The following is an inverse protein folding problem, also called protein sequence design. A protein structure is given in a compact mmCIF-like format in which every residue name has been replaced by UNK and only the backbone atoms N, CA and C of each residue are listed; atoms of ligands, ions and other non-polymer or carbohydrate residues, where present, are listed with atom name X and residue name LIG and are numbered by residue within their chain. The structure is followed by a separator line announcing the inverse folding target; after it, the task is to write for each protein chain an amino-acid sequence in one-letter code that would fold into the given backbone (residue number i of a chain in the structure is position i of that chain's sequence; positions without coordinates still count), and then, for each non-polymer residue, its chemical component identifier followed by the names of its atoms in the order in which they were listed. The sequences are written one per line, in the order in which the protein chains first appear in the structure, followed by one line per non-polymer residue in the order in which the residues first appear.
data_IF_246813976644
#
_entry.id   IF_246813976644
#
_cell.length_a   1.000
_cell.length_b   1.000
_cell.length_c   1.000
_cell.angle_alpha   90.00
_cell.angle_beta   90.00
_cell.angle_gamma   90.00
#
_symmetry.space_group_name_H-M   'P 1'
#
loop_
_entity.id
_entity.type
_entity.pdbx_description
1 polymer ?
#
# COMPACT_ATOMS: atom_id res chain seq x y z
N UNK A 1 -14.04 9.53 -6.42
CA UNK A 1 -14.69 8.23 -5.52
C UNK A 1 -15.89 7.86 -5.85
N UNK A 2 -15.92 6.69 -6.67
CA UNK A 2 -17.40 6.13 -7.19
C UNK A 2 -18.02 5.40 -5.95
N UNK A 3 -18.75 6.05 -5.63
CA UNK A 3 -19.30 5.32 -4.11
C UNK A 3 -20.02 4.50 -4.54
N UNK A 4 -20.83 2.81 -3.98
CA UNK A 4 -21.17 2.29 -4.26
C UNK A 4 -22.42 2.44 -4.85
N UNK A 5 -23.04 2.05 -5.93
CA UNK A 5 -25.05 1.99 -5.35
C UNK A 5 -25.50 0.44 -6.07
N UNK A 6 -26.73 0.77 -5.56
CA UNK A 6 -27.61 -0.52 -5.41
C UNK A 6 -27.14 -1.26 -6.91
N UNK A 7 -27.01 -0.25 -8.20
CA UNK A 7 -26.62 -0.95 -9.34
C UNK A 7 -25.25 -1.55 -9.30
N UNK A 8 -24.40 -1.18 -8.08
CA UNK A 8 -23.00 -1.39 -8.66
C UNK A 8 -22.54 -1.36 -7.22
N UNK A 9 -22.57 -2.28 -6.24
CA UNK A 9 -21.94 -2.98 -5.38
C UNK A 9 -20.94 -3.28 -5.21
N UNK A 10 -20.14 -3.07 -4.27
CA UNK A 10 -18.99 -3.59 -3.96
C UNK A 10 -18.50 -5.10 -4.36
N UNK A 11 -17.22 -5.50 -4.32
CA UNK A 11 -16.56 -7.00 -4.74
C UNK A 11 -16.87 -7.29 -2.79
N UNK A 12 -16.74 -6.60 -2.13
CA UNK A 12 -16.90 -7.01 -0.65
C UNK A 12 -17.21 -5.54 0.13
N UNK A 13 -17.40 -5.50 1.25
CA UNK A 13 -17.35 -3.93 1.93
C UNK A 13 -17.04 -4.71 3.85
N UNK A 14 -15.75 -4.16 3.86
CA UNK A 14 -15.12 -4.57 5.32
C UNK A 14 -14.74 -3.67 6.12
N UNK A 15 -14.83 -1.95 5.67
CA UNK A 15 -14.50 -0.71 6.20
C UNK A 15 -14.95 -0.66 7.50
N UNK A 16 -16.50 -1.23 7.99
CA UNK A 16 -16.50 -1.06 9.39
C UNK A 16 -15.81 -2.15 10.32
N UNK A 17 -15.32 -2.95 9.78
CA UNK A 17 -14.74 -4.22 10.64
C UNK A 17 -12.68 -3.56 10.90
N UNK A 18 -12.64 -3.38 9.65
CA UNK A 18 -11.41 -2.10 9.79
C UNK A 18 -11.26 -1.31 10.57
N UNK A 19 -12.54 -0.22 10.91
CA UNK A 19 -12.27 1.30 11.88
C UNK A 19 -12.16 -0.04 13.34
N UNK A 20 -13.55 -0.86 13.52
CA UNK A 20 -13.78 -1.37 14.75
C UNK A 20 -12.60 -2.16 15.27
N UNK A 21 -11.62 -2.78 14.47
CA UNK A 21 -10.44 -3.52 14.87
C UNK A 21 -9.49 -2.24 15.43
N UNK A 22 -9.19 -1.63 14.37
CA UNK A 22 -8.56 -0.32 15.03
C UNK A 22 -9.00 0.34 16.31
N UNK A 23 -9.78 1.05 15.98
CA UNK A 23 -10.67 1.23 17.66
C UNK A 23 -9.93 0.60 18.98
N UNK A 24 -10.55 -0.58 18.45
CA UNK A 24 -9.88 -1.87 19.97
C UNK A 24 -8.62 -1.54 20.25
N UNK A 25 -7.78 -2.08 18.90
CA UNK A 25 -6.27 -1.90 19.04
C UNK A 25 -5.39 -0.89 19.48
N UNK A 26 -5.65 0.27 18.78
CA UNK A 26 -5.22 1.72 19.78
C UNK A 26 -5.89 1.77 20.49
N UNK A 27 -7.19 1.38 21.47
CA UNK A 27 -7.19 1.77 22.42
C UNK A 27 -8.14 3.35 22.25
N UNK A 28 -8.71 3.78 21.01
CA UNK A 28 -9.45 5.14 20.88
C UNK A 28 -10.24 5.77 22.00
N UNK A 29 -10.71 5.11 22.51
CA UNK A 29 -11.80 6.17 23.78
C UNK A 29 -10.74 6.66 25.13
N UNK A 30 -9.45 6.11 25.48
CA UNK A 30 -8.66 6.18 26.73
C UNK A 30 -7.36 7.17 25.75
N UNK A 31 -7.42 7.23 24.33
CA UNK A 31 -6.48 8.60 23.90
C UNK A 31 -7.36 9.92 23.45
N UNK A 32 -8.40 9.82 22.67
CA UNK A 32 -9.36 10.55 22.05
C UNK A 32 -9.42 11.67 23.21
N UNK A 33 -9.72 13.77 23.17
CA UNK A 33 -10.33 13.97 23.76
C UNK A 33 -11.05 14.22 23.68
N UNK A 34 -12.43 14.51 24.25
CA UNK A 34 -13.77 14.84 24.26
C UNK A 34 -14.36 16.41 23.92
N UNK A 35 -13.05 16.90 24.72
CA UNK A 35 -13.00 18.25 24.16
C UNK A 35 -11.20 18.76 23.33
N UNK A 36 -11.01 19.42 22.07
CA UNK A 36 -10.13 19.43 21.72
C UNK A 36 -9.20 20.63 22.24
N UNK A 37 -8.19 20.59 22.61
CA UNK A 37 -7.30 21.51 23.50
C UNK A 37 -7.54 21.43 24.52
N UNK A 38 -8.38 20.48 25.76
CA UNK A 38 -8.14 20.42 26.81
C UNK A 38 -7.47 20.12 27.93
N UNK A 39 -6.65 19.96 27.66
CA UNK A 39 -5.13 19.38 28.40
C UNK A 39 -4.64 20.82 28.76
N UNK A 40 -4.20 20.77 29.99
CA UNK A 40 -3.65 21.84 31.09
C UNK A 40 -1.92 22.54 30.50
N UNK A 41 -1.60 23.47 30.98
CA UNK A 41 -0.21 23.94 30.45
C UNK A 41 -0.19 23.58 29.08
N UNK A 42 1.45 23.70 28.37
CA UNK A 42 1.88 23.67 27.41
C UNK A 42 2.03 22.85 26.34
N UNK A 43 2.33 21.15 26.89
CA UNK A 43 2.22 20.00 26.12
C UNK A 43 0.57 19.55 25.93
N UNK A 44 0.35 19.42 24.65
CA UNK A 44 -0.64 19.32 24.74
C UNK A 44 -0.76 17.59 24.00
N UNK A 45 -1.93 16.62 24.45
CA UNK A 45 -2.28 15.27 23.70
C UNK A 45 -3.28 15.22 22.98
N UNK A 46 -3.25 14.46 21.70
CA UNK A 46 -4.53 14.40 21.18
C UNK A 46 -4.20 12.80 20.39
N UNK A 47 -5.66 12.18 20.27
CA UNK A 47 -5.68 11.34 19.05
C UNK A 47 -6.68 11.64 17.80
N UNK A 48 -5.84 11.14 16.54
CA UNK A 48 -6.45 11.34 14.93
C UNK A 48 -6.77 9.85 14.64
N UNK A 49 -7.36 10.37 13.59
CA UNK A 49 -7.85 8.96 13.07
C UNK A 49 -8.41 9.11 11.22
N UNK A 50 -7.90 8.20 10.51
CA UNK A 50 -8.56 8.66 8.97
C UNK A 50 -9.26 7.35 8.23
N UNK A 51 -10.07 7.19 7.51
CA UNK A 51 -10.12 6.32 6.84
C UNK A 51 -9.97 5.98 5.21
N UNK A 52 -9.82 5.80 4.39
CA UNK A 52 -9.84 5.09 2.83
C UNK A 52 -10.79 4.45 2.68
N UNK A 53 -11.04 4.77 0.98
CA UNK A 53 -11.29 3.24 0.62
C UNK A 53 -10.03 3.92 -1.15
N UNK A 54 -9.72 2.89 -1.55
CA UNK A 54 -8.60 2.68 -2.72
C UNK A 54 -8.57 1.74 -3.46
N UNK A 55 -8.93 2.09 -4.67
CA UNK A 55 -8.73 1.64 -6.03
C UNK A 55 -7.50 1.16 -6.49
N UNK A 56 -6.89 0.28 -6.90
CA UNK A 56 -5.93 0.07 -7.58
C UNK A 56 -5.97 0.80 -9.48
N UNK A 57 -4.49 1.24 -9.80
CA UNK A 57 -4.57 1.26 -11.01
C UNK A 57 -4.90 0.61 -11.85
N UNK A 58 -5.21 0.48 -13.11
CA UNK A 58 -5.47 -0.78 -14.05
C UNK A 58 -4.80 -0.22 -15.72
N UNK A 59 -4.38 -1.03 -16.31
CA UNK A 59 -3.72 -1.38 -17.42
C UNK A 59 -3.35 -2.75 -17.27
N UNK A 60 -2.76 -2.76 -18.88
CA UNK A 60 -2.43 -4.11 -19.65
C UNK A 60 -0.79 -4.64 -18.55
N UNK A 61 -1.01 -6.23 -18.35
CA UNK A 61 -0.33 -6.60 -17.88
C UNK A 61 -0.33 -8.41 -18.86
N UNK A 62 1.18 -8.81 -18.69
CA UNK A 62 0.94 -10.08 -19.48
C UNK A 62 2.28 -10.80 -18.77
N UNK A 63 2.09 -12.29 -18.70
CA UNK A 63 2.92 -13.22 -18.38
C UNK A 63 2.98 -14.33 -18.73
N UNK A 64 4.48 -15.26 -19.39
CA UNK A 64 4.94 -15.99 -20.09
C UNK A 64 5.55 -17.00 -18.89
N UNK A 65 5.09 -18.05 -18.72
CA UNK A 65 5.44 -19.15 -18.22
C UNK A 65 6.22 -20.27 -18.96
N UNK A 66 7.47 -20.77 -18.57
CA UNK A 66 7.79 -21.77 -19.20
C UNK A 66 8.30 -23.24 -18.17
N UNK A 67 8.20 -24.32 -18.77
CA UNK A 67 8.72 -25.93 -17.88
C UNK A 67 9.53 -26.25 -18.82
N UNK A 68 10.60 -27.03 -18.34
CA UNK A 68 11.87 -28.01 -19.31
C UNK A 68 11.31 -29.63 -18.25
N UNK A 69 11.90 -30.01 -19.07
CA UNK A 69 11.69 -32.00 -18.92
C UNK A 69 12.41 -32.04 -17.45
N UNK A 70 12.64 -31.19 -16.90
CA UNK A 70 13.50 -31.09 -15.28
C UNK A 70 12.40 -30.45 -14.33
N UNK A 71 10.92 -30.08 -14.90
CA UNK A 71 9.91 -29.76 -14.37
C UNK A 71 10.74 -28.26 -13.49
N UNK A 72 11.57 -27.65 -14.11
CA UNK A 72 12.15 -26.28 -14.09
C UNK A 72 11.00 -25.30 -14.38
N UNK A 73 10.55 -24.19 -13.96
CA UNK A 73 9.57 -23.67 -14.43
C UNK A 73 10.31 -22.01 -14.30
N UNK A 74 10.07 -20.95 -15.69
CA UNK A 74 11.03 -20.05 -15.45
C UNK A 74 9.52 -18.87 -16.00
N UNK A 75 9.41 -18.08 -14.91
CA UNK A 75 8.28 -16.98 -15.21
C UNK A 75 8.87 -15.90 -15.73
N UNK A 76 8.31 -15.20 -16.88
CA UNK A 76 8.72 -13.86 -17.38
C UNK A 76 7.62 -12.83 -17.05
N UNK A 77 8.21 -11.95 -16.74
CA UNK A 77 7.01 -10.78 -16.49
C UNK A 77 7.62 -9.52 -16.90
N UNK A 78 7.10 -8.62 -17.23
CA UNK A 78 7.39 -7.11 -17.87
C UNK A 78 7.21 -5.87 -16.27
N UNK A 79 6.92 -6.50 -15.51
CA UNK A 79 6.94 -5.77 -14.13
C UNK A 79 8.63 -5.75 -13.74
N UNK A 80 8.89 -4.36 -13.22
CA UNK A 80 10.17 -3.84 -12.61
C UNK A 80 10.11 -3.27 -11.22
N UNK A 81 10.85 -4.38 -10.27
CA UNK A 81 10.86 -4.64 -8.98
C UNK A 81 11.68 -3.10 -8.58
N UNK A 82 10.81 -2.36 -8.07
CA UNK A 82 11.77 -0.84 -7.60
C UNK A 82 11.56 -0.92 -5.69
N UNK A 83 11.81 -2.06 -5.15
CA UNK A 83 11.75 -2.23 -4.19
C UNK A 83 10.59 -2.88 -3.29
N UNK A 84 9.36 -2.68 -4.06
CA UNK A 84 8.03 -3.50 -2.90
C UNK A 84 8.11 -5.14 -3.02
N UNK A 85 8.92 -5.67 -3.48
CA UNK A 85 8.90 -7.02 -3.80
C UNK A 85 8.07 -7.84 -4.28
N UNK A 86 8.05 -7.53 -5.39
CA UNK A 86 7.03 -7.75 -6.59
C UNK A 86 7.50 -9.03 -7.60
N UNK A 87 8.96 -9.02 -8.00
CA UNK A 87 9.80 -10.46 -7.70
C UNK A 87 9.34 -11.46 -6.82
N UNK A 88 9.10 -11.29 -6.10
CA UNK A 88 8.95 -12.21 -5.20
C UNK A 88 7.55 -12.76 -5.08
N UNK A 89 6.80 -11.62 -4.91
CA UNK A 89 5.27 -12.06 -4.79
C UNK A 89 5.09 -12.96 -6.07
N UNK A 90 5.44 -12.57 -7.40
CA UNK A 90 5.14 -12.80 -8.76
C UNK A 90 5.33 -14.52 -8.55
N UNK A 91 6.85 -14.67 -8.18
CA UNK A 91 7.23 -16.12 -8.03
C UNK A 91 6.17 -16.88 -6.83
N UNK A 92 6.26 -16.29 -6.37
CA UNK A 92 5.11 -16.66 -5.12
C UNK A 92 3.39 -17.28 -5.63
N UNK A 93 3.10 -16.96 -6.45
CA UNK A 93 2.02 -16.45 -7.11
C UNK A 93 1.52 -17.80 -8.21
N UNK A 94 3.27 -17.88 -8.89
CA UNK A 94 3.42 -18.78 -10.06
C UNK A 94 3.46 -20.24 -9.17
N UNK A 95 4.02 -20.17 -8.20
CA UNK A 95 4.50 -21.54 -7.49
C UNK A 95 2.95 -22.11 -7.10
N UNK A 96 2.21 -21.11 -6.51
CA UNK A 96 0.95 -22.03 -6.12
C UNK A 96 0.13 -22.41 -7.22
N UNK A 97 0.11 -21.55 -8.11
CA UNK A 97 -0.77 -21.33 -9.50
C UNK A 97 -0.41 -23.17 -10.14
N UNK A 98 1.00 -23.14 -10.57
CA UNK A 98 1.48 -24.31 -10.66
C UNK A 98 1.55 -25.49 -9.69
N UNK A 99 1.17 -25.15 -8.36
CA UNK A 99 1.15 -26.44 -7.06
C UNK A 99 2.95 -26.88 -7.16
N UNK A 100 3.87 -26.03 -7.13
CA UNK A 100 5.37 -26.53 -7.29
C UNK A 100 5.96 -25.83 -6.11
N UNK A 101 6.87 -26.12 -5.82
CA UNK A 101 7.88 -25.30 -4.64
C UNK A 101 8.68 -24.25 -5.32
N UNK A 102 8.33 -23.13 -4.65
CA UNK A 102 9.14 -21.90 -4.71
C UNK A 102 10.50 -21.90 -5.66
N UNK A 103 11.38 -22.97 -4.84
CA UNK A 103 12.52 -22.99 -5.25
C UNK A 103 12.60 -23.90 -7.10
N UNK A 104 11.49 -24.08 -7.73
CA UNK A 104 11.42 -24.66 -8.87
C UNK A 104 11.29 -23.45 -9.55
N UNK A 105 11.14 -22.10 -8.97
CA UNK A 105 10.92 -21.19 -10.24
C UNK A 105 11.98 -19.78 -10.36
N UNK A 106 12.02 -19.94 -11.13
CA UNK A 106 12.86 -18.50 -12.25
C UNK A 106 12.19 -17.20 -12.06
N UNK A 107 12.49 -16.47 -11.66
CA UNK A 107 11.43 -15.34 -12.21
C UNK A 107 12.76 -14.45 -12.91
N UNK A 108 12.02 -14.17 -14.24
CA UNK A 108 13.34 -13.09 -15.29
C UNK A 108 11.89 -12.20 -15.28
N UNK A 109 12.60 -10.59 -14.93
CA UNK A 109 11.64 -9.81 -15.01
C UNK A 109 12.52 -8.24 -15.19
N UNK A 110 11.79 -7.42 -15.81
CA UNK A 110 12.61 -5.76 -16.30
C UNK A 110 13.31 -5.80 -16.80
N UNK A 111 13.46 -6.67 -18.17
CA UNK A 111 13.96 -6.82 -19.18
C UNK A 111 13.03 -7.00 -20.27
N UNK A 112 13.14 -5.81 -21.37
CA UNK A 112 12.15 -5.46 -22.72
C UNK A 112 12.50 -6.19 -23.67
N UNK A 113 13.51 -7.05 -23.59
CA UNK A 113 13.86 -8.10 -24.81
C UNK A 113 13.02 -9.41 -24.47
N UNK A 114 13.26 -9.75 -23.52
CA UNK A 114 12.97 -11.23 -22.42
C UNK A 114 11.47 -11.27 -21.98
N UNK A 115 11.32 -9.93 -21.45
CA UNK A 115 9.62 -10.16 -20.64
C UNK A 115 8.67 -9.52 -21.63
N UNK A 116 7.38 -10.14 -21.86
CA UNK A 116 6.31 -9.96 -22.36
C UNK A 116 5.66 -8.40 -21.28
N UNK A 117 4.89 -7.82 -22.43
CA UNK A 117 4.58 -6.09 -22.05
C UNK A 117 3.91 -5.89 -20.98
N UNK A 118 4.50 -5.37 -19.82
CA UNK A 118 3.46 -4.45 -19.28
C UNK A 118 3.23 -2.89 -18.65
N UNK A 119 2.34 -2.14 -18.30
CA UNK A 119 2.26 -0.97 -18.01
C UNK A 119 3.49 -0.41 -17.26
N UNK A 120 3.97 -1.61 -16.06
CA UNK A 120 4.94 -1.86 -15.54
C UNK A 120 4.68 -1.27 -13.75
N UNK A 121 4.93 -0.85 -12.91
CA UNK A 121 4.68 -0.60 -11.59
C UNK A 121 4.49 0.83 -11.17
N UNK A 122 3.18 0.79 -11.18
CA UNK A 122 2.36 2.25 -10.77
C UNK A 122 0.96 2.13 -10.02
N UNK A 123 0.38 2.87 -9.11
CA UNK A 123 -0.81 2.83 -9.07
C UNK A 123 -1.03 1.66 -8.23
N UNK A 124 0.08 0.76 -7.10
CA UNK A 124 -0.74 -0.25 -7.47
C UNK A 124 -1.26 -1.50 -8.09
N UNK A 125 -0.98 -1.17 -8.78
CA UNK A 125 -1.61 -2.57 -9.89
C UNK A 125 -1.03 -4.28 -10.09
N UNK A 126 0.37 -3.88 -9.62
CA UNK A 126 1.09 -5.10 -9.69
C UNK A 126 0.63 -6.37 -8.79
N UNK A 127 -0.33 -6.79 -8.09
CA UNK A 127 -0.65 -8.10 -7.70
C UNK A 127 -2.10 -8.12 -8.30
N UNK A 128 -2.68 -7.41 -8.73
CA UNK A 128 -3.88 -7.66 -9.45
C UNK A 128 -3.56 -8.07 -11.14
N UNK A 129 -3.00 -6.93 -11.58
CA UNK A 129 -2.67 -7.24 -13.34
C UNK A 129 -1.48 -7.95 -13.64
N UNK A 130 -0.50 -8.12 -13.16
CA UNK A 130 0.64 -8.55 -13.60
C UNK A 130 0.44 -10.55 -12.57
N UNK A 131 -0.15 -10.21 -11.54
CA UNK A 131 -0.83 -11.50 -11.15
C UNK A 131 -1.51 -11.79 -11.23
N UNK A 132 -2.88 -11.73 -11.94
CA UNK A 132 -3.58 -12.48 -12.61
C UNK A 132 -3.14 -13.27 -13.55
N UNK A 133 -2.29 -12.36 -14.84
CA UNK A 133 -1.54 -12.63 -15.96
C UNK A 133 -0.97 -14.04 -15.88
N UNK A 134 -0.30 -13.89 -14.25
CA UNK A 134 0.81 -15.00 -13.95
C UNK A 134 -0.33 -16.46 -13.56
N UNK A 135 -1.49 -16.33 -12.93
CA UNK A 135 -2.27 -17.45 -12.74
C UNK A 135 -3.09 -17.99 -13.71
N UNK A 136 -3.38 -16.87 -14.98
CA UNK A 136 -3.89 -17.59 -16.21
C UNK A 136 -2.96 -18.14 -17.03
N UNK A 137 -1.39 -17.72 -16.69
CA UNK A 137 -0.38 -18.33 -17.66
C UNK A 137 0.24 -19.78 -17.30
N UNK A 138 -0.09 -20.30 -16.13
CA UNK A 138 0.18 -20.97 -14.76
C UNK A 138 -0.91 -21.96 -15.38
N UNK A 139 -2.37 -21.50 -15.74
CA UNK A 139 -3.35 -22.46 -15.85
C UNK A 139 -3.26 -22.89 -17.39
N UNK A 140 -3.32 -22.18 -18.26
CA UNK A 140 -3.02 -22.57 -19.23
C UNK A 140 -1.82 -23.49 -19.74
N UNK A 141 -0.64 -23.43 -18.75
CA UNK A 141 0.53 -24.17 -19.10
C UNK A 141 0.00 -25.61 -18.29
N UNK A 142 -0.80 -25.71 -17.54
CA UNK A 142 -1.31 -26.82 -16.99
C UNK A 142 -1.99 -27.62 -17.45
N UNK A 143 -3.23 -26.80 -18.60
CA UNK A 143 -3.84 -27.34 -19.36
C UNK A 143 -2.62 -28.20 -20.52
N UNK A 144 -2.14 -27.72 -20.79
CA UNK A 144 -0.94 -27.97 -22.30
C UNK A 144 -0.21 -29.49 -20.93
N UNK A 145 0.25 -29.49 -20.05
CA UNK A 145 0.67 -30.78 -19.71
C UNK A 145 -0.37 -31.47 -19.37
N UNK A 146 -1.69 -31.32 -18.99
CA UNK A 146 -2.74 -32.97 -19.00
C UNK A 146 -3.42 -33.01 -20.22
N UNK A 147 -2.80 -32.45 -21.24
CA UNK A 147 -3.10 -33.14 -22.28
C UNK A 147 -1.98 -33.55 -23.01
N UNK A 148 -0.79 -33.39 -23.01
CA UNK A 148 0.26 -33.79 -23.49
C UNK A 148 1.23 -34.44 -22.99
N UNK A 149 1.40 -34.31 -21.16
CA UNK A 149 2.00 -34.57 -20.47
C UNK A 149 2.99 -33.47 -20.34
N UNK A 150 4.25 -34.01 -19.29
CA UNK A 150 5.57 -33.11 -19.05
C UNK A 150 6.59 -33.05 -20.23
N UNK A 151 7.17 -31.99 -20.66
CA UNK A 151 7.77 -32.04 -22.18
C UNK A 151 9.27 -33.11 -21.96
N UNK A 152 9.92 -33.60 -22.61
CA UNK A 152 10.89 -34.09 -22.75
C UNK A 152 11.94 -33.95 -23.63
N UNK A 153 13.20 -34.33 -23.31
CA UNK A 153 14.31 -34.12 -23.64
C UNK A 153 14.65 -32.83 -23.71
N UNK A 154 14.82 -31.82 -25.05
CA UNK A 154 14.75 -30.34 -24.73
C UNK A 154 13.90 -29.70 -25.20
N UNK A 155 12.43 -30.69 -25.14
CA UNK A 155 11.16 -29.30 -25.36
C UNK A 155 10.74 -29.15 -24.20
N UNK A 156 10.21 -27.88 -24.42
CA UNK A 156 9.67 -26.80 -23.76
C UNK A 156 7.89 -26.66 -23.80
N UNK A 157 7.12 -26.32 -23.28
CA UNK A 157 5.63 -26.09 -23.15
C UNK A 157 5.79 -24.78 -22.16
N UNK A 158 5.32 -23.83 -23.21
CA UNK A 158 4.69 -22.62 -22.62
C UNK A 158 3.44 -21.95 -22.76
N UNK A 159 3.14 -21.52 -21.20
CA UNK A 159 1.81 -21.02 -21.12
C UNK A 159 2.10 -19.37 -21.16
N UNK A 160 0.96 -18.68 -21.73
CA UNK A 160 1.27 -17.38 -21.69
C UNK A 160 -0.07 -16.61 -21.73
N UNK A 161 -0.76 -15.49 -20.74
CA UNK A 161 -1.56 -14.80 -20.85
C UNK A 161 -1.35 -13.07 -20.29
N UNK A 162 -2.50 -12.76 -21.16
CA UNK A 162 -2.48 -11.22 -21.35
C UNK A 162 -4.40 -10.71 -21.05
N UNK A 163 -4.54 -10.82 -19.75
CA UNK A 163 -6.04 -11.02 -19.46
C UNK A 163 -6.34 -9.21 -19.15
N UNK A 164 -7.62 -9.47 -19.51
CA UNK A 164 -8.42 -8.28 -19.18
C UNK A 164 -9.35 -8.42 -17.84
N UNK A 165 -8.63 -7.82 -16.65
CA UNK A 165 -9.54 -8.25 -15.13
C UNK A 165 -10.68 -7.54 -15.11
N UNK A 166 -11.84 -8.02 -15.22
CA UNK A 166 -13.41 -7.97 -15.10
C UNK A 166 -13.25 -7.94 -13.54
N UNK A 167 -14.54 -7.19 -12.89
CA UNK A 167 -15.09 -7.24 -11.27
C UNK A 167 -16.62 -7.41 -11.83
N UNK A 168 -17.13 -8.18 -12.86
CA UNK A 168 -18.34 -8.57 -13.21
C UNK A 168 -19.89 -6.88 -13.12
N UNK A 169 -18.60 -6.30 -13.35
CA UNK A 169 -19.56 -4.89 -12.93
C UNK A 169 -19.79 -3.96 -11.50
N UNK A 170 -18.96 -4.99 -10.43
CA UNK A 170 -18.96 -4.45 -9.10
C UNK A 170 -17.78 -3.56 -8.76
N UNK A 171 -17.95 -2.71 -7.89
CA UNK A 171 -17.01 -1.31 -7.88
C UNK A 171 -15.90 -2.44 -6.47
N UNK A 172 -14.89 -2.78 -7.06
CA UNK A 172 -13.21 -3.31 -6.24
C UNK A 172 -12.53 -2.25 -5.47
N UNK A 173 -12.65 -2.34 -4.22
CA UNK A 173 -11.92 -1.22 -3.45
C UNK A 173 -10.69 -2.17 -1.99
N UNK A 174 -9.91 -1.63 -1.56
CA UNK A 174 -8.81 -2.09 -0.71
C UNK A 174 -9.65 -0.96 0.61
N UNK A 175 -9.97 -1.35 1.93
CA UNK A 175 -10.29 0.06 3.20
C UNK A 175 -9.17 -0.17 3.74
N UNK A 176 -9.18 1.19 4.27
CA UNK A 176 -8.03 1.03 5.57
C UNK A 176 -8.36 2.20 6.16
N UNK A 177 -7.70 2.05 7.83
CA UNK A 177 -7.84 3.23 8.80
C UNK A 177 -6.79 3.35 9.28
N UNK A 178 -6.19 4.23 9.63
CA UNK A 178 -4.59 4.60 10.15
C UNK A 178 -5.57 5.61 11.91
N UNK A 179 -4.91 5.14 12.89
CA UNK A 179 -5.14 5.90 14.00
C UNK A 179 -3.73 6.02 15.03
N UNK A 180 -3.72 7.78 15.37
CA UNK A 180 -2.34 8.14 15.70
C UNK A 180 -2.21 8.94 17.08
N UNK A 181 -1.35 9.04 17.96
CA UNK A 181 -1.41 9.44 19.19
C UNK A 181 -0.43 10.54 18.92
N UNK A 182 -0.87 11.96 19.71
CA UNK A 182 0.56 12.83 19.15
C UNK A 182 0.68 13.48 20.40
N UNK A 183 1.92 14.06 20.75
CA UNK A 183 2.08 15.29 21.49
C UNK A 183 2.62 16.40 20.95
N UNK A 184 2.46 17.37 21.24
CA UNK A 184 2.00 18.89 20.45
C UNK A 184 3.02 19.72 21.93
N UNK A 185 4.12 20.37 21.92
CA UNK A 185 4.72 21.68 22.82
C UNK A 185 4.28 22.67 22.45
N UNK A 186 3.13 23.56 22.99
CA UNK A 186 2.88 24.57 21.99
C UNK A 186 3.78 25.74 22.47
N UNK A 187 4.68 25.72 23.22
CA UNK A 187 5.73 26.83 23.24
C UNK A 187 6.64 27.18 22.40
N UNK A 188 6.96 25.72 21.74
CA UNK A 188 8.03 25.58 20.78
C UNK A 188 7.38 25.18 19.12
N UNK A 189 5.91 24.37 19.31
CA UNK A 189 5.64 24.05 18.22
C UNK A 189 5.82 22.51 17.67
N UNK A 190 6.53 22.34 18.69
CA UNK A 190 6.64 20.73 18.01
C UNK A 190 5.97 19.39 17.98
N UNK A 191 5.53 18.76 17.57
CA UNK A 191 5.16 17.55 17.03
C UNK A 191 5.48 16.52 17.20
N UNK A 192 5.48 15.06 18.36
CA UNK A 192 6.16 13.85 18.24
C UNK A 192 4.75 13.29 18.24
N UNK A 193 4.98 12.00 17.47
CA UNK A 193 4.30 11.09 17.21
C UNK A 193 4.50 9.75 18.53
N UNK A 194 3.54 9.56 19.50
CA UNK A 194 4.14 8.74 20.52
C UNK A 194 2.69 7.16 19.87
N UNK A 195 2.33 6.88 18.70
CA UNK A 195 1.43 5.89 18.75
C UNK A 195 1.08 5.53 17.44
N UNK A 196 1.26 4.74 17.02
CA UNK A 196 0.38 4.92 15.63
C UNK A 196 0.30 3.32 14.97
N UNK A 197 -1.44 3.25 14.89
CA UNK A 197 -1.90 2.21 14.69
C UNK A 197 -2.63 2.14 13.13
N UNK A 198 -2.10 1.04 12.02
CA UNK A 198 -2.46 0.92 10.51
C UNK A 198 -3.38 -0.27 10.48
N UNK A 199 -4.16 -0.68 10.00
CA UNK A 199 -5.59 -1.52 9.84
C UNK A 199 -6.00 -1.24 8.24
N UNK A 200 -5.83 -2.64 7.94
CA UNK A 200 -6.00 -2.47 5.89
C UNK A 200 -6.44 -3.86 5.80
N UNK A 201 -7.88 -3.56 5.15
CA UNK A 201 -8.52 -4.95 4.49
C UNK A 201 -7.88 -4.80 2.73
N UNK A 202 -6.96 -5.79 2.43
CA UNK A 202 -6.31 -5.52 1.15
C UNK A 202 -6.42 -7.21 0.49
N UNK A 203 -7.68 -7.64 0.71
CA UNK A 203 -7.74 -9.21 0.19
C UNK A 203 -7.29 -10.16 0.94
N UNK A 204 -6.88 -11.54 0.23
CA UNK A 204 -5.34 -12.24 0.68
C UNK A 204 -4.26 -11.76 0.60
N UNK A 205 -3.65 -11.77 1.73
CA UNK A 205 -2.33 -11.64 1.64
C UNK A 205 -1.29 -12.39 1.54
N UNK A 206 -0.36 -12.03 0.09
CA UNK A 206 0.46 -13.02 -0.52
C UNK A 206 2.01 -13.19 0.11
N UNK A 207 2.25 -12.41 1.15
CA UNK A 207 3.56 -11.87 1.14
C UNK A 207 3.44 -11.08 2.85
N UNK A 208 3.14 -11.43 3.60
CA UNK A 208 2.85 -10.74 5.27
C UNK A 208 3.80 -9.91 5.49
N UNK A 209 5.60 -10.24 5.38
CA UNK A 209 6.55 -9.30 5.54
C UNK A 209 6.76 -8.24 4.78
N UNK A 210 6.30 -8.29 3.37
CA UNK A 210 6.17 -7.54 2.48
C UNK A 210 5.19 -6.33 2.36
N UNK A 211 3.90 -6.92 2.59
CA UNK A 211 2.79 -6.42 2.82
C UNK A 211 3.18 -5.56 4.03
N UNK A 212 3.65 -6.10 5.24
CA UNK A 212 3.43 -4.88 6.43
C UNK A 212 4.25 -4.27 5.96
N UNK A 213 5.74 -4.90 5.82
CA UNK A 213 6.79 -3.49 5.43
C UNK A 213 6.36 -2.28 4.42
N UNK A 214 5.35 -2.45 3.28
CA UNK A 214 5.02 -1.62 2.45
C UNK A 214 3.91 -1.00 2.78
N UNK A 215 3.21 -0.92 4.20
CA UNK A 215 2.33 -0.16 4.61
C UNK A 215 3.05 0.64 5.63
N UNK A 216 3.95 -0.02 6.48
CA UNK A 216 4.85 1.17 7.38
C UNK A 216 6.08 1.79 6.10
N UNK A 217 6.41 1.55 5.28
CA UNK A 217 7.41 2.37 4.41
C UNK A 217 6.56 3.63 4.03
N UNK A 218 4.90 3.10 3.29
CA UNK A 218 4.07 4.11 2.78
C UNK A 218 3.58 5.22 3.87
N UNK A 219 3.34 4.59 4.88
CA UNK A 219 2.99 5.46 6.42
C UNK A 219 3.86 6.60 7.00
N UNK A 220 5.70 6.21 6.80
CA UNK A 220 6.76 6.86 7.01
C UNK A 220 6.62 8.07 5.92
N UNK A 221 6.41 7.90 4.90
CA UNK A 221 6.23 9.04 3.69
C UNK A 221 4.97 9.83 4.21
N UNK A 222 3.79 9.22 4.12
CA UNK A 222 2.90 10.19 4.94
C UNK A 222 3.25 11.27 5.97
N UNK A 223 4.16 10.01 7.22
CA UNK A 223 4.20 11.43 8.06
C UNK A 223 5.04 12.72 7.62
N UNK A 224 6.23 12.05 6.76
CA UNK A 224 6.73 12.91 6.20
C UNK A 224 6.32 14.35 5.80
N UNK A 225 5.59 13.67 4.48
CA UNK A 225 4.46 15.18 4.14
C UNK A 225 3.75 15.39 5.23
N UNK A 226 3.47 15.21 6.40
CA UNK A 226 2.29 15.77 7.38
C UNK A 226 2.88 16.92 7.92
N UNK A 227 4.28 16.02 8.36
CA UNK A 227 5.02 17.02 9.69
C UNK A 227 6.33 17.53 8.92
N UNK A 228 7.12 17.42 7.98
CA UNK A 228 8.33 17.83 7.70
C UNK A 228 8.42 18.14 6.05
N UNK A 229 8.04 17.47 5.43
CA UNK A 229 8.57 17.40 3.90
C UNK A 229 8.02 18.53 3.28
N UNK A 230 8.26 20.03 2.47
CA UNK A 230 7.85 20.68 1.44
C UNK A 230 9.39 20.79 0.44
N UNK A 231 8.58 21.09 -0.98
CA UNK A 231 8.71 21.65 -1.73
C UNK A 231 9.06 23.29 -2.12
N UNK A 232 9.75 23.79 -1.71
CA UNK A 232 9.74 25.61 -1.83
C UNK A 232 10.57 26.03 -3.00
N UNK A 233 9.95 26.90 -3.38
CA UNK A 233 10.31 27.67 -4.44
C UNK A 233 10.51 29.33 -4.39
N UNK A 234 11.37 29.84 -4.99
CA UNK A 234 11.58 31.48 -4.66
C UNK A 234 10.68 31.61 -5.25
N UNK A 235 9.45 32.55 -5.31
CA UNK A 235 8.22 32.93 -5.91
C UNK A 235 8.67 34.06 -7.44
N UNK A 236 9.90 34.73 -7.44
CA UNK A 236 10.77 35.57 -8.27
C UNK A 236 11.12 34.58 -9.08
N UNK A 237 12.18 33.66 -8.60
CA UNK A 237 13.04 33.11 -9.93
C UNK A 237 12.40 31.56 -10.38
N UNK A 238 11.73 31.13 -9.42
CA UNK A 238 10.90 30.03 -9.58
C UNK A 238 12.49 28.26 -9.00
N UNK A 239 13.30 29.35 -8.63
CA UNK A 239 14.20 28.42 -8.40
C UNK A 239 13.88 27.44 -7.21
N UNK A 240 14.15 26.25 -6.95
CA UNK A 240 13.73 25.17 -5.33
C UNK A 240 14.34 26.00 -4.15
N UNK A 241 14.35 26.47 -3.17
CA UNK A 241 14.99 26.44 -2.18
C UNK A 241 15.20 25.50 -1.19
N UNK A 242 14.49 24.03 -1.27
CA UNK A 242 15.03 23.26 -0.62
C UNK A 242 15.43 22.20 -1.72
N UNK A 243 16.52 22.34 -2.33
CA UNK A 243 17.27 21.46 -3.39
C UNK A 243 18.06 20.11 -2.41
N UNK A 244 18.00 18.80 -2.71
CA UNK A 244 18.96 18.02 -1.75
C UNK A 244 18.68 18.14 -0.31
N UNK A 245 19.72 16.70 0.28
CA UNK A 245 18.83 16.29 1.74
C UNK A 245 19.30 17.02 2.61
N UNK A 246 20.42 18.46 2.37
CA UNK A 246 20.60 19.10 3.71
C UNK A 246 19.28 20.37 4.02
N UNK A 247 18.17 20.94 2.90
CA UNK A 247 17.29 21.03 3.07
C UNK A 247 16.25 20.71 3.08
N UNK A 248 15.66 19.45 2.18
CA UNK A 248 14.92 18.45 2.06
C UNK A 248 14.65 17.63 3.66
N UNK A 249 13.84 18.09 4.25
CA UNK A 249 13.10 18.01 5.80
C UNK A 249 13.20 16.18 5.63
N UNK A 250 14.04 15.64 5.17
CA UNK A 250 13.41 13.55 5.53
C UNK A 250 13.50 13.36 6.55
N UNK A 251 12.65 12.68 7.12
CA UNK A 251 12.81 11.88 8.24
C UNK A 251 13.80 10.81 8.73
N UNK A 252 14.09 10.65 9.70
CA UNK A 252 15.58 9.28 10.17
C UNK A 252 14.33 8.66 10.89
N UNK A 253 15.20 7.79 11.22
CA UNK A 253 14.47 6.77 12.47
C UNK A 253 14.57 7.05 13.76
N UNK A 254 14.74 8.47 13.98
CA UNK A 254 14.81 9.10 15.51
C UNK A 254 13.42 9.81 15.32
N UNK A 255 12.98 9.95 14.21
CA UNK A 255 11.56 10.29 14.10
C UNK A 255 10.13 9.95 13.99
N UNK A 256 10.32 8.58 13.73
CA UNK A 256 9.44 7.85 13.35
C UNK A 256 8.88 6.82 14.92
N UNK A 257 8.08 6.96 15.61
CA UNK A 257 7.38 5.55 16.09
C UNK A 257 7.37 3.84 15.62
N UNK A 258 7.17 3.46 16.10
CA UNK A 258 7.14 1.87 15.98
C UNK A 258 5.20 1.69 14.86
N UNK A 259 5.14 1.37 13.83
CA UNK A 259 3.98 1.58 13.36
C UNK A 259 3.62 0.19 13.33
N UNK A 260 2.62 0.17 14.23
CA UNK A 260 1.56 -1.52 14.28
C UNK A 260 0.91 -1.41 12.96
N UNK A 261 1.55 -2.32 11.81
CA UNK A 261 -0.06 -2.73 11.08
C UNK A 261 -0.15 -3.90 11.32
N UNK A 262 -1.72 -4.04 10.88
CA UNK A 262 -2.94 -5.19 11.29
C UNK A 262 -3.28 -5.54 9.75
N UNK A 263 -3.59 -6.86 9.18
CA UNK A 263 -4.38 -7.00 8.13
C UNK A 263 -5.54 -7.76 8.48
N UNK A 264 -6.68 -7.40 8.06
CA UNK A 264 -8.06 -8.17 7.98
C UNK A 264 -8.28 -8.77 6.22
N UNK A 265 -7.84 -10.38 6.57
CA UNK A 265 -7.81 -10.95 5.37
C UNK A 265 -9.47 -11.25 5.10
N UNK A 266 -9.85 -10.89 3.77
CA UNK A 266 -10.83 -11.70 3.13
C UNK A 266 -10.52 -12.39 1.80
N UNK A 267 -11.48 -13.14 1.34
CA UNK A 267 -11.17 -13.73 0.24
C UNK A 267 -12.30 -12.59 -0.92
N UNK A 268 -11.75 -11.77 -2.02
CA UNK A 268 -12.33 -10.94 -3.15
C UNK A 268 -12.80 -11.99 -3.70
N UNK A 269 -12.48 -13.00 -3.99
CA UNK A 269 -13.04 -13.26 -5.37
C UNK A 269 -12.39 -13.27 -6.60
N UNK A 270 -11.38 -12.03 -6.61
CA UNK A 270 -11.16 -11.55 -7.88
C UNK A 270 -9.63 -11.20 -8.15
N UNK A 271 -9.17 -11.45 -9.05
CA UNK A 271 -7.63 -11.38 -8.85
C UNK A 271 -6.82 -12.42 -8.45
N UNK A 272 -5.16 -12.51 -8.32
CA UNK A 272 -5.13 -13.84 -7.49
C UNK A 272 -5.53 -13.91 -6.34
N UNK A 273 -5.77 -15.65 -6.27
CA UNK A 273 -6.32 -15.81 -5.06
C UNK A 273 -7.13 -14.59 -3.91
N UNK A 274 -7.86 -14.17 -4.75
CA UNK A 274 -8.42 -12.90 -3.68
C UNK A 274 -8.07 -11.47 -3.64
N UNK A 275 -6.56 -11.52 -3.54
CA UNK A 275 -5.80 -10.37 -3.49
C UNK A 275 -6.12 -9.33 -4.25
N UNK A 276 -5.80 -8.10 -2.97
CA UNK A 276 -5.79 -6.79 -3.81
C UNK A 276 -4.54 -6.23 -3.35
N UNK A 277 -5.01 -4.65 -3.77
CA UNK A 277 -3.57 -3.81 -3.62
C UNK A 277 -3.28 -3.16 -1.71
N UNK A 278 -2.38 -3.01 -2.17
CA UNK A 278 -1.56 -2.22 -0.80
C UNK A 278 -0.35 -1.36 -0.40
N UNK A 279 -0.09 -1.18 -1.88
CA UNK A 279 1.19 -0.11 -2.01
C UNK A 279 1.26 1.02 -1.90
N UNK A 280 0.05 1.89 -1.97
CA UNK A 280 -0.26 3.02 -2.06
C UNK A 280 -0.81 3.37 -0.85
N UNK A 281 -1.11 2.76 0.14
CA UNK A 281 -2.60 2.83 1.35
C UNK A 281 -1.97 3.31 2.38
N UNK A 282 -0.69 2.57 2.74
CA UNK A 282 -0.02 3.72 4.06
C UNK A 282 -0.03 5.41 3.98
N UNK A 283 0.23 5.58 2.22
CA UNK A 283 0.68 6.98 2.51
C UNK A 283 -0.79 7.89 2.23
N UNK A 284 -1.46 7.43 1.45
CA UNK A 284 -2.73 8.37 1.82
C UNK A 284 -3.51 9.04 3.30
N UNK A 285 -3.58 7.78 3.90
CA UNK A 285 -4.12 7.96 5.38
C UNK A 285 -3.76 8.74 6.53
N UNK A 286 -1.85 8.74 6.35
CA UNK A 286 -1.10 9.46 7.23
C UNK A 286 -1.42 11.18 7.34
N UNK A 287 -1.35 11.42 6.49
CA UNK A 287 -1.62 13.09 6.77
C UNK A 287 -3.01 13.65 7.27
N UNK A 288 -3.60 12.89 7.38
CA UNK A 288 -5.10 12.89 7.37
C UNK A 288 -5.16 12.44 9.12
N UNK A 289 -4.64 11.68 9.49
CA UNK A 289 -4.82 11.21 10.29
C UNK A 289 -4.16 11.95 11.78
N UNK A 290 -2.69 12.11 11.05
CA UNK A 290 -1.98 13.60 11.69
C UNK A 290 -2.57 14.68 12.05
N UNK A 291 -3.38 15.37 11.10
CA UNK A 291 -3.62 16.61 11.15
C UNK A 291 -4.54 16.23 11.97
N UNK A 292 -5.87 15.27 12.34
CA UNK A 292 -7.02 15.49 12.97
C UNK A 292 -6.43 15.11 14.18
N UNK A 293 -5.45 14.43 14.75
CA UNK A 293 -4.81 14.53 16.01
C UNK A 293 -4.13 15.29 16.38
N UNK A 294 -3.30 16.66 15.64
CA UNK A 294 -3.32 17.49 15.84
C UNK A 294 -3.62 18.37 16.29
N UNK A 295 -5.24 18.48 15.63
CA UNK A 295 -6.33 19.58 15.84
C UNK A 295 -7.04 19.40 17.13
N UNK A 296 -6.97 17.37 17.46
CA UNK A 296 -7.55 17.59 18.33
C UNK A 296 -6.57 17.85 19.54
N UNK A 297 -5.45 17.49 19.87
CA UNK A 297 -4.51 18.32 20.45
C UNK A 297 -4.21 19.39 21.56
N UNK A 298 -4.39 20.19 19.97
CA UNK A 298 -4.33 22.25 20.35
C UNK A 298 -5.78 22.90 19.80
N UNK A 299 -7.01 22.11 19.63
CA UNK A 299 -8.11 22.83 19.46
C UNK A 299 -8.22 23.53 18.32
N UNK A 300 -7.10 23.50 17.12
CA UNK A 300 -7.10 24.18 16.06
C UNK A 300 -6.85 23.72 15.09
N UNK A 301 -7.87 23.87 13.80
CA UNK A 301 -7.73 23.20 12.43
C UNK A 301 -6.61 23.69 11.88
N UNK A 302 -5.67 22.85 11.32
CA UNK A 302 -4.52 23.22 10.25
C UNK A 302 -5.12 22.55 9.03
N UNK A 303 -4.85 23.60 8.22
CA UNK A 303 -5.47 23.87 6.87
C UNK A 303 -4.66 23.95 5.43
N UNK A 304 -3.28 23.52 6.27
CA UNK A 304 -2.15 23.42 5.18
C UNK A 304 -1.00 22.58 5.86
N UNK A 305 -0.57 21.58 4.53
CA UNK A 305 0.47 20.64 5.05
C UNK A 305 1.93 21.42 4.53
N UNK A 306 3.11 21.04 5.11
CA UNK A 306 3.60 20.63 6.38
C UNK A 306 2.75 20.90 7.47
N UNK A 307 2.68 20.49 8.76
CA UNK A 307 2.16 21.34 9.85
C UNK A 307 3.15 21.03 10.39
N UNK A 308 4.03 22.63 10.24
CA UNK A 308 5.62 23.03 10.46
C UNK A 308 5.14 23.98 12.27
N UNK A 309 6.70 23.73 12.87
CA UNK A 309 6.47 24.49 14.03
C UNK A 309 6.12 25.68 13.89
N UNK A 310 6.45 26.53 12.61
CA UNK A 310 5.91 28.13 12.88
C UNK A 310 4.76 28.12 12.33
N UNK A 311 3.98 27.45 11.41
CA UNK A 311 2.44 27.26 11.82
C UNK A 311 1.62 26.86 12.95
N UNK A 312 2.40 26.18 14.15
CA UNK A 312 1.70 25.99 15.62
C UNK A 312 1.72 27.03 15.93
N UNK A 313 2.85 27.68 16.34
CA UNK A 313 3.03 28.93 16.87
C UNK A 313 2.28 29.84 16.42
N UNK A 314 1.83 29.91 15.21
CA UNK A 314 1.40 30.91 14.58
C UNK A 314 0.06 30.60 14.82
N UNK A 315 -0.78 29.62 15.19
CA UNK A 315 -1.67 28.93 15.54
C UNK A 315 -2.19 29.26 16.86
N UNK A 316 -1.35 29.14 17.56
CA UNK A 316 -1.61 29.34 19.45
C UNK A 316 -1.05 30.73 19.86
N UNK A 317 -0.67 31.61 19.25
CA UNK A 317 -0.59 33.30 19.16
C UNK A 317 -1.77 34.02 19.39
#
# INVERSE_FOLDING_TARGET
MRRPTEERPFTNYSLDEVISDGVERFNWQARRKVVPGSDDGPIKRGAGFSFMMFRAGVGTSSAIVRVNSNQEYTLYVGVTDIGPGAKTTMGMIAAEALGTPLSNVEVVWGDTDRCPYSVGESGSRTTIMTGLAVVEAAEELKRQIADKGMPSGNDVLIGSATPTPTTDGKTRQCFGAHFVEVEVDTRVGSTKILKYTAVHESGRIINPTTARDQIRGATIQGIGQAIHEDLLYDPRSGQPLTPGYYRARHLTHKDIPDIDVHFIEVDDGYGPFGAKTAGESGIILAPAAIGNAVANAIGRRMKSMPITRDKILGAMA
#
